data_IF_144077667289
#
_entry.id   IF_144077667289
#
_cell.length_a   1.000
_cell.length_b   1.000
_cell.length_c   1.000
_cell.angle_alpha   90.00
_cell.angle_beta   90.00
_cell.angle_gamma   90.00
#
_symmetry.space_group_name_H-M   'P 1'
#
loop_
_entity.id
_entity.type
_entity.pdbx_description
1 polymer ?
#
# COMPACT_ATOMS: atom_id res chain seq x y z
N UNK A 1 10.05 -35.97 -2.66
CA UNK A 1 9.36 -34.92 -3.24
C UNK A 1 9.40 -33.46 -1.96
N UNK A 2 9.27 -33.22 -1.16
CA UNK A 2 9.70 -32.02 -0.26
C UNK A 2 10.80 -31.56 -0.42
N UNK A 3 11.93 -32.06 -0.57
CA UNK A 3 13.58 -31.34 -0.97
C UNK A 3 12.93 -30.72 -1.79
N UNK A 4 12.81 -31.04 -3.23
CA UNK A 4 12.94 -30.40 -4.25
C UNK A 4 12.19 -29.26 -4.74
N UNK A 5 10.87 -29.46 -3.77
CA UNK A 5 10.32 -28.30 -3.78
C UNK A 5 11.00 -26.71 -2.80
N UNK A 6 11.66 -27.34 -1.93
CA UNK A 6 12.30 -26.44 -0.85
C UNK A 6 13.59 -26.05 -1.88
N UNK A 7 14.25 -26.89 -2.42
CA UNK A 7 15.00 -26.14 -3.61
C UNK A 7 15.10 -25.51 -4.53
N UNK A 8 13.78 -25.81 -5.13
CA UNK A 8 13.06 -24.48 -6.03
C UNK A 8 12.97 -23.29 -5.47
N UNK A 9 11.82 -23.15 -4.08
CA UNK A 9 11.94 -21.94 -3.49
C UNK A 9 13.06 -20.94 -3.22
N UNK A 10 14.15 -22.24 -2.86
CA UNK A 10 15.61 -21.37 -2.59
C UNK A 10 15.86 -20.70 -3.67
N UNK A 11 16.03 -21.11 -4.82
CA UNK A 11 16.78 -20.80 -5.98
C UNK A 11 15.75 -19.05 -6.51
N UNK A 12 14.61 -19.57 -6.29
CA UNK A 12 13.45 -18.60 -6.69
C UNK A 12 13.60 -17.09 -5.41
N UNK A 13 14.16 -17.41 -4.46
CA UNK A 13 14.62 -16.21 -3.08
C UNK A 13 15.67 -15.68 -3.98
N UNK A 14 16.74 -16.66 -4.30
CA UNK A 14 18.04 -16.23 -4.70
C UNK A 14 18.26 -15.38 -5.80
N UNK A 15 17.01 -15.34 -6.71
CA UNK A 15 17.28 -14.72 -7.75
C UNK A 15 16.47 -13.56 -7.85
N UNK A 16 15.20 -13.52 -6.64
CA UNK A 16 14.84 -12.24 -6.07
C UNK A 16 15.71 -11.18 -5.16
N UNK A 17 16.22 -11.91 -4.95
CA UNK A 17 17.56 -11.04 -4.08
C UNK A 17 19.15 -10.89 -4.81
N UNK A 18 19.07 -11.19 -5.75
CA UNK A 18 20.09 -10.66 -7.04
C UNK A 18 19.79 -9.58 -7.34
N UNK A 19 17.90 -9.55 -8.28
CA UNK A 19 17.74 -8.79 -8.80
C UNK A 19 17.50 -7.53 -7.70
N UNK A 20 17.22 -8.15 -6.12
CA UNK A 20 17.22 -6.42 -5.44
C UNK A 20 18.43 -6.21 -5.19
N UNK A 21 19.65 -6.61 -5.20
CA UNK A 21 20.77 -5.97 -4.90
C UNK A 21 21.16 -5.34 -6.38
N UNK A 22 21.16 -5.61 -7.23
CA UNK A 22 21.31 -4.84 -8.69
C UNK A 22 20.28 -3.66 -8.92
N UNK A 23 18.95 -3.68 -8.12
CA UNK A 23 18.65 -2.27 -8.23
C UNK A 23 18.77 -1.36 -7.47
N UNK A 24 19.36 -1.81 -5.80
CA UNK A 24 20.05 -0.91 -4.97
C UNK A 24 21.02 -0.38 -5.81
N UNK A 25 22.07 -0.90 -6.41
CA UNK A 25 23.57 -1.00 -6.72
C UNK A 25 23.12 0.06 -7.80
N UNK A 26 22.21 -0.01 -8.77
CA UNK A 26 22.03 1.09 -9.69
C UNK A 26 21.67 2.45 -9.18
N UNK A 27 20.33 2.32 -7.91
CA UNK A 27 20.44 3.73 -7.25
C UNK A 27 22.03 4.45 -6.72
N UNK A 28 22.35 3.58 -6.61
CA UNK A 28 23.95 4.43 -5.86
C UNK A 28 24.76 5.09 -7.16
N UNK A 29 24.57 3.77 -8.66
CA UNK A 29 25.26 4.79 -9.52
C UNK A 29 24.54 5.97 -9.95
N UNK A 30 23.40 6.44 -9.53
CA UNK A 30 22.75 7.80 -10.12
C UNK A 30 22.53 8.72 -9.17
N UNK A 31 23.08 8.04 -8.18
CA UNK A 31 23.79 9.68 -7.12
C UNK A 31 25.40 10.30 -7.16
N UNK A 32 26.05 10.08 -8.06
CA UNK A 32 27.87 10.47 -7.91
C UNK A 32 27.94 10.83 -9.27
N UNK A 33 27.43 11.96 -9.68
CA UNK A 33 27.96 12.80 -10.47
C UNK A 33 27.91 14.50 -10.64
N UNK A 34 28.57 15.30 -10.76
CA UNK A 34 28.40 16.72 -10.90
C UNK A 34 28.36 16.90 -12.29
N UNK A 35 27.80 18.02 -12.63
CA UNK A 35 27.25 19.38 -13.38
C UNK A 35 27.76 19.06 -14.89
N UNK A 36 26.67 19.81 -15.72
CA UNK A 36 26.38 20.48 -17.50
C UNK A 36 26.35 19.77 -18.23
N UNK A 37 25.12 19.74 -18.47
CA UNK A 37 24.76 20.18 -20.08
C UNK A 37 23.17 20.13 -20.14
N UNK A 38 23.09 20.52 -21.01
CA UNK A 38 21.42 21.23 -21.21
C UNK A 38 20.89 19.98 -22.11
N UNK A 39 19.45 19.71 -22.15
CA UNK A 39 18.42 18.81 -22.43
C UNK A 39 18.19 17.26 -22.39
N UNK A 40 18.00 16.80 -21.54
CA UNK A 40 17.01 15.69 -21.25
C UNK A 40 16.41 15.84 -20.71
N UNK A 41 15.12 15.45 -21.02
CA UNK A 41 13.35 15.78 -20.54
C UNK A 41 13.03 15.27 -19.18
N UNK A 42 13.00 15.73 -18.31
CA UNK A 42 12.08 15.00 -16.99
C UNK A 42 10.69 13.50 -17.43
N UNK A 43 11.73 12.65 -16.80
CA UNK A 43 10.34 11.64 -16.05
C UNK A 43 9.17 12.48 -15.61
N UNK A 44 8.65 13.11 -15.94
CA UNK A 44 7.31 13.97 -15.38
C UNK A 44 6.17 12.88 -15.47
N UNK A 45 5.94 12.23 -14.16
CA UNK A 45 4.60 11.56 -13.85
C UNK A 45 3.18 12.30 -13.77
N UNK A 46 3.18 13.29 -15.20
CA UNK A 46 2.01 14.29 -14.67
C UNK A 46 1.01 13.57 -15.81
N UNK A 47 0.05 13.16 -15.48
CA UNK A 47 -1.11 12.28 -16.38
C UNK A 47 -2.01 13.37 -15.49
N UNK A 48 -1.96 14.79 -16.35
CA UNK A 48 -3.01 15.47 -15.71
C UNK A 48 -3.25 16.59 -16.96
N UNK A 49 -4.14 16.03 -18.33
CA UNK A 49 -4.68 17.15 -18.84
C UNK A 49 -5.97 16.33 -19.92
N UNK A 50 -6.84 16.61 -19.41
CA UNK A 50 -8.12 16.88 -20.60
C UNK A 50 -7.80 18.66 -21.09
N UNK A 51 -6.92 18.11 -22.43
CA UNK A 51 -6.88 19.76 -22.87
C UNK A 51 -7.13 19.30 -24.72
N UNK A 52 -8.57 19.56 -25.10
CA UNK A 52 -8.51 20.08 -26.76
C UNK A 52 -7.82 20.94 -27.16
N UNK A 53 -6.31 21.02 -27.86
CA UNK A 53 -5.87 21.90 -28.51
C UNK A 53 -5.24 20.70 -29.69
N UNK A 54 -6.16 21.29 -31.00
CA UNK A 54 -5.73 21.50 -32.49
C UNK A 54 -4.61 21.17 -32.83
N UNK A 55 -4.62 20.44 -34.27
CA UNK A 55 -3.96 20.64 -35.38
C UNK A 55 -2.11 20.82 -35.64
N UNK A 56 -1.75 19.48 -36.33
CA UNK A 56 -1.02 19.51 -37.73
C UNK A 56 -1.21 17.74 -38.27
N UNK A 57 -1.33 18.06 -39.48
CA UNK A 57 -1.28 17.06 -40.86
C UNK A 57 -0.16 15.61 -40.42
N UNK A 58 -0.90 14.53 -41.12
CA UNK A 58 -0.08 13.68 -41.53
C UNK A 58 -0.86 12.76 -42.44
N UNK A 59 -1.01 12.61 -43.45
CA UNK A 59 -1.79 11.56 -44.13
C UNK A 59 -1.72 10.19 -43.92
N UNK A 60 -3.19 9.44 -43.93
CA UNK A 60 -3.75 8.94 -44.90
C UNK A 60 -3.03 7.49 -44.87
N UNK A 61 -4.29 6.17 -43.61
CA UNK A 61 -4.31 5.02 -44.15
C UNK A 61 -5.68 4.59 -43.55
N UNK A 62 -6.39 4.25 -44.94
CA UNK A 62 -7.94 3.82 -44.56
C UNK A 62 -8.24 2.29 -43.17
N UNK A 63 -8.88 2.01 -41.82
CA UNK A 63 -9.10 0.88 -41.55
C UNK A 63 -10.55 1.27 -40.75
N UNK A 64 -11.05 0.95 -41.09
CA UNK A 64 -13.01 0.57 -40.71
C UNK A 64 -12.78 1.03 -38.88
N UNK A 65 -13.28 1.88 -38.92
CA UNK A 65 -14.23 2.09 -37.58
C UNK A 65 -15.08 1.96 -36.61
N UNK A 66 -15.20 0.73 -36.07
CA UNK A 66 -16.01 0.19 -35.21
C UNK A 66 -16.34 0.94 -34.39
N UNK A 67 -17.63 1.40 -34.35
CA UNK A 67 -18.02 2.09 -32.97
C UNK A 67 -18.37 0.90 -32.15
N UNK A 68 -17.55 0.82 -31.17
CA UNK A 68 -18.00 -0.41 -30.20
C UNK A 68 -18.07 0.70 -28.47
N UNK A 69 -18.89 0.89 -28.16
CA UNK A 69 -19.23 2.06 -27.03
C UNK A 69 -19.10 1.09 -26.00
N UNK A 70 -18.26 0.75 -25.42
CA UNK A 70 -17.97 0.21 -23.96
C UNK A 70 -18.20 0.80 -23.02
N UNK A 71 -19.73 1.25 -22.70
CA UNK A 71 -20.09 1.45 -21.37
C UNK A 71 -19.41 1.64 -20.50
N UNK A 72 -18.72 2.71 -19.45
CA UNK A 72 -19.00 2.63 -18.66
C UNK A 72 -19.86 2.33 -17.09
N UNK A 73 -20.27 0.79 -16.86
CA UNK A 73 -20.39 0.74 -15.81
C UNK A 73 -19.47 -0.39 -15.58
N UNK A 74 -18.78 -0.08 -13.63
CA UNK A 74 -19.69 -0.19 -12.48
C UNK A 74 -19.97 -1.62 -12.06
N UNK A 75 -18.86 -1.46 -11.32
CA UNK A 75 -18.72 -2.51 -10.03
C UNK A 75 -18.36 -1.83 -8.89
N UNK A 76 -18.80 -0.75 -7.97
CA UNK A 76 -19.01 -0.78 -7.28
C UNK A 76 -18.31 -1.88 -6.14
N UNK A 77 -17.03 -1.37 -4.80
CA UNK A 77 -16.67 -2.29 -3.84
C UNK A 77 -16.68 -0.84 -3.01
N UNK A 78 -17.29 -0.04 -3.20
CA UNK A 78 -17.69 1.21 -1.49
C UNK A 78 -17.60 -0.12 -1.02
N UNK A 79 -16.84 -0.87 -0.07
CA UNK A 79 -16.56 -1.02 1.52
C UNK A 79 -17.63 -0.31 2.24
N UNK A 80 -18.79 -0.75 2.75
CA UNK A 80 -19.86 -0.14 3.37
C UNK A 80 -18.84 -0.29 4.68
N UNK A 81 -18.15 1.18 4.67
CA UNK A 81 -17.73 1.32 6.21
C UNK A 81 -18.76 1.45 7.52
N UNK A 82 -18.21 0.98 7.98
CA UNK A 82 -19.14 1.39 9.27
C UNK A 82 -18.78 2.37 9.67
N UNK A 83 -20.14 3.24 9.68
CA UNK A 83 -20.16 4.56 10.49
C UNK A 83 -19.67 4.60 11.88
N UNK A 84 -18.99 5.36 12.20
CA UNK A 84 -18.63 5.52 13.61
C UNK A 84 -19.44 6.01 14.58
N UNK A 85 -19.84 5.26 15.79
CA UNK A 85 -20.82 6.01 16.65
C UNK A 85 -20.08 7.35 17.02
N UNK A 86 -20.45 8.81 17.99
CA UNK A 86 -20.21 9.27 18.54
C UNK A 86 -18.82 9.45 19.35
N UNK A 87 -19.20 8.16 20.25
CA UNK A 87 -18.42 7.89 21.48
C UNK A 87 -17.07 6.83 20.90
N UNK A 88 -17.22 6.00 19.70
CA UNK A 88 -16.24 5.21 19.39
C UNK A 88 -15.36 6.41 18.39
N UNK A 89 -15.64 7.47 17.71
CA UNK A 89 -15.20 8.28 17.24
C UNK A 89 -13.77 8.99 18.45
N UNK A 90 -15.00 9.65 19.88
CA UNK A 90 -14.01 10.27 20.96
C UNK A 90 -13.29 9.51 21.55
N UNK A 91 -13.23 7.94 21.45
CA UNK A 91 -11.93 7.00 21.96
C UNK A 91 -10.91 6.73 21.43
N UNK A 92 -10.71 7.44 19.94
CA UNK A 92 -9.83 7.53 19.08
C UNK A 92 -8.64 8.29 19.38
N UNK A 93 -9.00 9.41 20.41
CA UNK A 93 -7.91 10.51 20.30
C UNK A 93 -6.96 10.02 21.51
N UNK A 94 -7.31 9.06 22.09
CA UNK A 94 -7.09 8.33 23.95
C UNK A 94 -5.83 7.62 23.15
N UNK A 95 -6.06 6.64 22.19
CA UNK A 95 -5.05 6.07 21.85
C UNK A 95 -5.21 5.50 20.92
N UNK A 96 -3.95 5.08 19.66
CA UNK A 96 -4.25 4.67 18.51
C UNK A 96 -4.24 3.14 18.51
N UNK A 97 -4.10 1.92 19.39
CA UNK A 97 -4.64 1.03 19.78
C UNK A 97 -6.21 0.99 19.61
N UNK A 98 -7.44 2.51 20.09
CA UNK A 98 -8.80 2.71 20.06
C UNK A 98 -8.90 2.62 18.68
N UNK A 99 -8.29 3.57 17.72
CA UNK A 99 -8.48 3.26 16.27
C UNK A 99 -8.57 1.99 15.23
N UNK A 100 -6.84 1.56 15.88
CA UNK A 100 -6.85 0.41 15.28
C UNK A 100 -7.77 -1.53 15.60
N UNK A 101 -8.64 -0.82 17.02
CA UNK A 101 -9.31 -1.96 17.22
C UNK A 101 -10.79 -1.23 16.78
N UNK A 102 -11.29 -0.07 16.36
CA UNK A 102 -12.45 -0.06 15.50
C UNK A 102 -12.26 -0.26 13.58
N UNK A 103 -13.31 -1.07 13.22
CA UNK A 103 -13.25 -1.09 12.41
C UNK A 103 -13.71 0.24 11.20
N UNK A 104 -14.44 1.32 11.88
CA UNK A 104 -14.63 2.40 11.92
C UNK A 104 -13.19 3.60 11.53
N UNK A 105 -12.85 3.31 12.37
CA UNK A 105 -11.61 4.08 13.52
C UNK A 105 -10.32 3.40 11.87
N UNK A 106 -10.01 2.41 12.02
CA UNK A 106 -9.60 2.05 10.42
C UNK A 106 -9.67 2.45 9.30
N UNK A 107 -11.35 2.23 9.00
CA UNK A 107 -11.24 3.23 7.70
C UNK A 107 -11.11 4.15 7.68
N UNK A 108 -11.25 5.21 8.68
CA UNK A 108 -11.30 6.62 8.67
C UNK A 108 -9.72 7.03 9.07
N UNK A 109 -8.74 6.01 9.62
CA UNK A 109 -7.23 6.18 9.01
C UNK A 109 -6.74 5.58 7.68
N UNK A 110 -7.27 5.15 7.24
CA UNK A 110 -6.79 4.62 6.01
C UNK A 110 -6.96 5.68 4.81
N UNK A 111 -8.29 6.25 5.01
CA UNK A 111 -8.45 7.44 4.53
C UNK A 111 -7.43 8.68 4.40
N UNK A 112 -7.26 8.98 5.38
CA UNK A 112 -6.44 9.69 5.89
C UNK A 112 -4.72 9.33 5.28
N UNK A 113 -4.47 8.41 5.69
CA UNK A 113 -3.02 7.92 5.21
C UNK A 113 -3.23 8.08 3.62
N UNK A 114 -4.00 7.84 2.90
CA UNK A 114 -4.49 8.07 1.18
C UNK A 114 -3.99 9.32 1.00
N UNK A 115 -4.50 10.30 1.71
CA UNK A 115 -4.07 12.00 1.62
C UNK A 115 -2.52 12.27 1.78
N UNK A 116 -2.08 11.60 2.40
CA UNK A 116 -0.34 11.79 2.56
C UNK A 116 0.41 10.63 1.99
N UNK A 117 -0.27 9.65 0.72
CA UNK A 117 0.50 8.92 0.53
C UNK A 117 1.30 7.52 0.81
N UNK A 118 0.69 6.81 2.33
CA UNK A 118 1.09 6.30 3.16
C UNK A 118 0.29 5.27 3.38
N UNK A 119 -0.83 5.17 3.02
CA UNK A 119 -1.40 3.66 3.00
C UNK A 119 -1.35 2.52 3.02
N UNK A 120 -0.18 2.23 2.21
CA UNK A 120 0.68 0.98 2.32
C UNK A 120 0.74 0.46 3.47
N UNK A 121 1.51 1.33 4.78
CA UNK A 121 1.42 0.82 5.77
C UNK A 121 0.37 0.59 6.60
N UNK A 122 -0.89 0.80 6.27
CA UNK A 122 -2.32 0.04 7.01
C UNK A 122 -2.94 -1.26 6.38
N UNK A 123 -2.39 -1.05 4.47
CA UNK A 123 -2.60 -2.12 4.07
C UNK A 123 -1.74 -3.52 4.34
N UNK A 124 -0.74 -3.33 4.24
CA UNK A 124 0.38 -4.20 5.75
C UNK A 124 0.21 -4.52 6.60
N UNK A 125 -0.29 -3.67 7.28
CA UNK A 125 -0.88 -4.05 8.57
C UNK A 125 -1.95 -5.31 8.59
N UNK A 126 -3.41 -5.19 8.26
CA UNK A 126 -4.44 -5.51 7.80
C UNK A 126 -4.15 -6.86 7.19
N UNK A 127 -2.97 -6.99 5.96
CA UNK A 127 -2.87 -8.27 5.63
C UNK A 127 -2.26 -9.47 6.29
N UNK A 128 -1.12 -8.74 7.32
CA UNK A 128 -0.58 -9.29 8.85
C UNK A 128 -1.83 -9.86 9.56
N UNK A 129 -3.15 -9.18 10.04
CA UNK A 129 -3.79 -9.21 10.94
C UNK A 129 -4.90 -10.83 10.15
N UNK A 130 -5.47 -10.91 9.01
CA UNK A 130 -5.40 -11.72 8.22
C UNK A 130 -4.76 -13.05 8.07
N UNK A 131 -3.91 -12.95 7.81
CA UNK A 131 -2.60 -13.58 7.91
C UNK A 131 -2.88 -14.82 9.36
N UNK A 132 -2.50 -14.15 10.20
CA UNK A 132 -3.00 -14.76 11.15
C UNK A 132 -3.74 -15.11 12.12
N UNK A 133 -4.51 -15.10 11.11
CA UNK A 133 -6.13 -15.95 11.64
C UNK A 133 -6.36 -17.16 10.60
N UNK A 134 -5.41 -17.52 9.94
CA UNK A 134 -5.54 -18.57 9.12
C UNK A 134 -4.43 -19.95 9.46
N UNK A 135 -5.18 -20.79 9.20
CA UNK A 135 -4.65 -22.47 10.23
C UNK A 135 -3.69 -23.43 9.08
N UNK A 136 -4.99 -23.03 8.20
CA UNK A 136 -4.00 -24.10 6.86
C UNK A 136 -2.91 -23.47 6.24
N UNK A 137 -2.13 -24.62 6.70
CA UNK A 137 -0.52 -24.29 6.15
C UNK A 137 -0.26 -24.26 4.44
N UNK A 138 -1.39 -24.46 3.50
CA UNK A 138 -0.82 -23.61 1.89
C UNK A 138 -1.51 -22.44 2.16
N UNK A 139 -2.66 -22.03 2.53
CA UNK A 139 -3.12 -20.83 2.39
C UNK A 139 -1.81 -19.49 3.46
N UNK A 140 -1.75 -20.34 3.92
CA UNK A 140 -0.55 -19.61 4.91
C UNK A 140 0.57 -18.85 4.29
N UNK A 141 1.15 -20.22 3.28
CA UNK A 141 2.45 -20.33 2.58
C UNK A 141 1.96 -19.42 1.38
N UNK A 142 0.82 -19.59 0.41
CA UNK A 142 -0.12 -18.63 -0.37
C UNK A 142 -0.02 -16.92 0.30
N UNK A 143 -0.54 -16.90 1.36
CA UNK A 143 -0.74 -15.27 1.91
C UNK A 143 0.54 -14.95 2.24
N UNK A 144 1.56 -15.75 2.67
CA UNK A 144 2.72 -14.94 2.84
C UNK A 144 3.70 -14.55 1.52
N UNK A 145 3.67 -15.19 0.67
CA UNK A 145 4.22 -14.67 -0.57
C UNK A 145 3.06 -13.94 -1.33
N UNK A 146 2.06 -13.75 -1.11
CA UNK A 146 1.20 -12.74 -1.73
C UNK A 146 1.70 -11.05 -0.84
N UNK A 147 1.90 -11.23 0.49
CA UNK A 147 2.19 -10.07 0.95
C UNK A 147 3.92 -9.86 1.31
N UNK A 148 4.61 -10.90 0.79
CA UNK A 148 5.89 -10.67 0.33
C UNK A 148 6.38 -9.83 -0.95
N UNK A 149 5.43 -10.37 -2.05
CA UNK A 149 5.26 -9.32 -3.46
C UNK A 149 5.10 -8.29 -3.07
N UNK A 150 3.76 -7.81 -2.61
CA UNK A 150 2.72 -6.70 -2.29
C UNK A 150 3.69 -5.71 -1.42
N UNK A 151 4.53 -5.96 -0.21
CA UNK A 151 5.03 -4.95 1.03
C UNK A 151 6.08 -4.84 1.14
N UNK A 152 6.88 -5.78 1.03
CA UNK A 152 8.10 -6.51 1.49
C UNK A 152 8.84 -6.15 -0.34
N UNK A 153 8.88 -6.45 -0.97
CA UNK A 153 9.72 -6.89 -2.42
C UNK A 153 10.00 -5.54 -2.67
N UNK A 154 11.21 -5.28 -2.76
CA UNK A 154 11.73 -4.10 -2.87
C UNK A 154 11.30 -3.36 -4.75
N UNK A 155 10.40 -4.21 -5.55
CA UNK A 155 10.06 -3.95 -6.78
C UNK A 155 8.54 -3.78 -6.37
N UNK A 156 7.92 -3.78 -5.25
CA UNK A 156 6.87 -2.99 -4.89
C UNK A 156 6.27 -1.77 -5.56
N UNK A 157 5.19 -0.99 -5.56
CA UNK A 157 4.55 0.23 -5.59
C UNK A 157 4.30 0.26 -4.28
N UNK A 158 3.63 -0.31 -3.51
CA UNK A 158 3.63 -0.23 -2.11
C UNK A 158 4.25 -0.74 -0.77
N UNK A 159 5.55 -0.80 -1.68
CA UNK A 159 7.02 -1.44 -0.42
C UNK A 159 6.84 -0.60 0.82
N UNK A 160 6.63 -1.42 1.97
CA UNK A 160 6.87 -0.34 3.45
C UNK A 160 7.98 -0.43 4.03
N UNK A 161 8.46 0.85 4.22
CA UNK A 161 9.36 1.19 5.06
C UNK A 161 9.89 0.14 5.96
N UNK A 162 10.94 -0.71 5.61
CA UNK A 162 11.18 -1.58 7.17
C UNK A 162 13.15 -1.79 6.98
N UNK A 163 13.21 -1.44 8.25
CA UNK A 163 15.25 -1.82 8.71
C UNK A 163 15.58 -2.61 7.96
N UNK A 164 16.76 -2.73 7.82
CA UNK A 164 17.70 -3.88 7.11
C UNK A 164 17.68 -5.33 7.73
N UNK A 165 17.39 -5.13 8.98
CA UNK A 165 17.62 -6.38 10.10
C UNK A 165 16.26 -6.82 10.11
N UNK A 166 15.48 -6.48 9.81
CA UNK A 166 13.75 -6.79 10.14
C UNK A 166 13.44 -7.57 8.87
N UNK A 167 13.71 -6.78 7.81
CA UNK A 167 13.79 -7.20 6.41
C UNK A 167 14.82 -8.72 5.90
N UNK A 168 15.87 -8.78 7.03
CA UNK A 168 17.05 -10.00 6.66
C UNK A 168 16.34 -11.26 7.56
N UNK A 169 15.60 -10.88 8.34
CA UNK A 169 14.63 -12.05 9.19
C UNK A 169 13.34 -12.27 7.99
N UNK A 170 12.53 -11.68 7.61
CA UNK A 170 11.58 -12.00 6.77
C UNK A 170 12.59 -12.83 5.72
N UNK A 171 13.57 -12.48 5.05
CA UNK A 171 14.10 -13.56 3.72
C UNK A 171 14.36 -14.51 4.47
N UNK A 172 15.27 -14.93 5.17
CA UNK A 172 15.17 -16.25 6.41
C UNK A 172 13.99 -16.80 6.88
N UNK A 173 13.04 -16.55 6.84
CA UNK A 173 11.62 -17.20 7.44
C UNK A 173 11.38 -17.32 6.05
N UNK A 174 11.48 -16.88 5.15
CA UNK A 174 10.18 -17.24 3.87
C UNK A 174 11.00 -18.45 3.18
N UNK A 175 12.00 -18.99 3.97
CA UNK A 175 12.38 -20.47 3.25
C UNK A 175 10.90 -21.79 3.91
N UNK A 176 10.57 -21.25 4.88
CA UNK A 176 9.37 -21.62 5.90
C UNK A 176 8.68 -21.05 6.04
N UNK A 177 8.09 -20.25 5.61
CA UNK A 177 6.83 -19.62 5.92
C UNK A 177 5.63 -19.95 7.06
N UNK A 178 5.55 -18.63 7.98
CA UNK A 178 4.52 -19.26 8.97
C UNK A 178 3.21 -18.17 9.27
N UNK A 179 2.50 -18.49 9.89
CA UNK A 179 1.60 -17.28 10.09
C UNK A 179 1.95 -16.00 10.94
N UNK A 180 3.42 -16.01 11.77
CA UNK A 180 4.26 -15.38 11.96
C UNK A 180 5.07 -14.66 11.15
N UNK A 181 5.31 -14.86 10.18
CA UNK A 181 6.70 -14.81 9.12
C UNK A 181 6.98 -13.02 9.09
N UNK A 182 5.61 -12.24 9.69
CA UNK A 182 5.87 -10.88 9.62
C UNK A 182 5.71 -10.21 10.84
N UNK A 183 6.02 -11.00 11.97
CA UNK A 183 5.52 -10.03 13.21
C UNK A 183 6.29 -9.07 13.67
N UNK A 184 8.03 -9.20 13.13
CA UNK A 184 8.66 -7.89 13.85
C UNK A 184 8.36 -6.69 12.65
N UNK A 185 8.17 -7.05 11.25
CA UNK A 185 7.56 -6.30 10.67
C UNK A 185 6.43 -5.27 10.88
N UNK A 186 5.36 -6.20 11.11
CA UNK A 186 3.46 -5.66 11.47
C UNK A 186 3.95 -4.81 12.47
N UNK A 187 5.08 -5.13 13.89
CA UNK A 187 4.77 -4.35 14.57
C UNK A 187 5.74 -2.81 14.34
N UNK A 188 6.50 -3.23 13.53
CA UNK A 188 7.54 -1.70 13.24
C UNK A 188 6.58 -0.79 12.18
N UNK A 189 5.88 -1.44 11.68
CA UNK A 189 4.68 -0.57 10.83
C UNK A 189 3.93 0.23 11.41
N UNK A 190 3.04 -0.63 12.98
CA UNK A 190 2.21 0.00 13.50
C UNK A 190 3.36 0.86 14.36
N UNK A 191 4.04 1.03 15.01
CA UNK A 191 4.88 2.09 15.57
C UNK A 191 5.21 3.10 15.06
N UNK A 192 5.74 3.17 13.65
CA UNK A 192 5.59 4.34 12.25
C UNK A 192 4.51 4.75 12.61
N UNK A 193 3.62 4.21 12.03
CA UNK A 193 1.97 4.53 12.06
C UNK A 193 1.38 5.51 13.39
N UNK A 194 1.91 4.39 14.66
CA UNK A 194 1.52 5.22 15.89
C UNK A 194 2.39 6.77 16.12
N UNK A 195 3.40 6.95 15.80
CA UNK A 195 4.26 8.06 16.36
C UNK A 195 4.68 8.97 15.54
N UNK A 196 4.13 8.62 14.12
CA UNK A 196 4.04 10.00 12.34
C UNK A 196 2.50 9.91 12.46
N UNK A 197 1.96 9.09 11.65
CA UNK A 197 0.66 9.40 11.23
C UNK A 197 -0.39 9.87 12.04
N UNK A 198 -0.60 8.64 13.27
CA UNK A 198 -1.80 8.89 14.16
C UNK A 198 -1.72 10.63 14.75
N UNK A 199 -0.65 10.76 15.54
CA UNK A 199 -0.90 12.37 15.98
C UNK A 199 -1.35 13.12 15.14
N UNK A 200 -0.90 13.26 13.42
CA UNK A 200 -1.68 14.23 12.47
C UNK A 200 -2.92 13.69 12.10
N UNK A 201 -3.35 12.86 12.25
CA UNK A 201 -4.60 12.52 12.17
C UNK A 201 -5.72 12.44 12.85
N UNK A 202 -5.32 12.74 14.66
CA UNK A 202 -6.05 13.14 15.30
C UNK A 202 -6.00 15.14 15.48
N UNK A 203 -4.96 15.27 14.84
CA UNK A 203 -5.26 16.75 14.68
C UNK A 203 -5.65 17.15 13.74
N UNK A 204 -5.79 16.60 12.50
CA UNK A 204 -7.13 16.56 11.26
C UNK A 204 -7.44 17.08 11.24
N UNK A 205 -8.23 17.96 10.26
CA UNK A 205 -9.31 18.79 10.03
C UNK A 205 -10.82 17.84 9.28
N UNK A 206 -9.88 16.31 8.77
CA UNK A 206 -10.96 15.43 9.27
C UNK A 206 -11.08 14.62 9.69
N UNK A 207 -10.80 14.50 11.06
CA UNK A 207 -11.08 13.88 12.38
C UNK A 207 -12.46 15.05 13.00
N UNK A 208 -11.68 16.34 13.09
CA UNK A 208 -12.42 17.27 13.76
C UNK A 208 -13.61 17.62 13.38
N UNK A 209 -13.98 17.27 11.34
CA UNK A 209 -15.04 17.60 11.14
C UNK A 209 -16.13 16.30 11.03
N UNK A 210 -15.39 14.75 10.83
CA UNK A 210 -16.19 14.03 11.58
C UNK A 210 -16.48 14.11 12.74
N UNK A 211 -16.52 14.54 13.84
CA UNK A 211 -16.47 14.75 15.09
C UNK A 211 -17.70 15.68 15.44
N UNK A 212 -17.86 16.85 14.69
CA UNK A 212 -18.97 17.69 14.56
C UNK A 212 -19.80 17.06 13.85
N UNK A 213 -19.81 16.64 12.40
CA UNK A 213 -21.25 15.71 11.85
C UNK A 213 -21.31 14.84 12.72
N UNK A 214 -20.98 14.12 13.99
CA UNK A 214 -21.77 13.11 14.55
C UNK A 214 -22.31 14.06 15.85
N UNK A 215 -22.12 15.07 15.70
CA UNK A 215 -22.61 15.84 17.21
C UNK A 215 -24.28 16.59 16.82
N UNK A 216 -24.12 16.83 15.24
CA UNK A 216 -25.26 17.51 14.93
C UNK A 216 -26.35 16.58 14.89
N UNK A 217 -27.20 17.22 15.32
CA UNK A 217 -29.08 16.22 15.60
C UNK A 217 -28.96 16.30 13.57
N UNK A 218 -29.80 15.10 13.33
CA UNK A 218 -30.66 14.81 12.11
C UNK A 218 -31.27 16.11 11.52
N UNK A 219 -31.32 16.90 10.66
CA UNK A 219 -32.42 18.07 10.06
C UNK A 219 -33.68 17.40 10.53
N UNK A 220 -34.77 18.20 11.65
CA UNK A 220 -35.96 18.31 11.64
C UNK A 220 -36.89 17.87 10.42
N UNK A 221 -37.46 17.00 10.03
CA UNK A 221 -38.12 17.14 8.71
C UNK A 221 -39.45 18.48 8.27
#
# INVERSE_FOLDING_TARGET
MGSERVEMRKRQMQVHQEAAASVLQARHRMGNTPTNASNACCFCWCCCCSCSCLTVRGEDETVQRSTFERKTEGTTNCEESPKPSLEDARSWSTSFEKVMKSAAGRSCFRQFLRTEFSEENMMFWLACEDLKKETNKTVVEEKVRQIYEDFISILSPKEVSLDSRVREVINRNMLEPTSCTFDDAQQQIYTLMQRDSYPRFINSTAYTDLLKSLEEPPPEP
#
